data_IF_258346737413
#
_entry.id   IF_258346737413
#
_cell.length_a   1.000
_cell.length_b   1.000
_cell.length_c   1.000
_cell.angle_alpha   90.00
_cell.angle_beta   90.00
_cell.angle_gamma   90.00
#
_symmetry.space_group_name_H-M   'P 1'
#
loop_
_entity.id
_entity.type
_entity.pdbx_description
1 polymer ?
#
# COMPACT_ATOMS: atom_id res chain seq x y z
N UNK A 1 -0.86 21.42 -0.50
CA UNK A 1 0.74 21.09 0.37
C UNK A 1 0.46 20.22 1.26
N UNK A 2 -0.25 19.14 0.28
CA UNK A 2 -0.34 17.67 1.24
C UNK A 2 0.45 16.69 -0.02
N UNK A 3 1.41 16.18 0.79
CA UNK A 3 2.29 15.54 -0.11
C UNK A 3 2.18 13.82 -0.58
N UNK A 4 1.41 13.09 -1.45
CA UNK A 4 0.86 11.49 -1.30
C UNK A 4 1.82 10.76 -0.78
N UNK A 5 3.04 11.18 -0.85
CA UNK A 5 3.95 10.18 1.24
C UNK A 5 3.40 9.92 1.77
N UNK A 6 2.92 10.84 2.72
CA UNK A 6 2.46 11.59 4.23
C UNK A 6 1.40 10.78 4.02
N UNK A 7 0.22 10.65 2.92
CA UNK A 7 -1.56 10.07 3.29
C UNK A 7 -0.50 8.11 3.00
N UNK A 8 -0.17 7.70 1.86
CA UNK A 8 0.73 6.30 2.46
C UNK A 8 1.26 5.94 3.64
N UNK A 9 2.26 7.12 4.48
CA UNK A 9 3.03 6.47 5.94
C UNK A 9 1.28 6.32 6.47
N UNK A 10 0.88 8.15 6.66
CA UNK A 10 -0.45 7.71 7.39
C UNK A 10 -1.23 6.64 7.60
N UNK A 11 -1.78 6.18 6.33
CA UNK A 11 -2.41 5.47 6.28
C UNK A 11 -1.95 3.61 6.74
N UNK A 12 -0.88 3.91 6.26
CA UNK A 12 0.00 2.48 6.79
C UNK A 12 -0.08 2.54 7.80
N UNK A 13 0.44 3.59 9.40
CA UNK A 13 0.25 3.48 10.45
C UNK A 13 -1.23 3.10 10.90
N UNK A 14 -2.06 3.52 10.50
CA UNK A 14 -3.43 2.79 10.91
C UNK A 14 -3.95 1.36 10.66
N UNK A 15 -3.55 0.88 9.16
CA UNK A 15 -3.67 -0.34 9.18
C UNK A 15 -2.41 -1.37 10.28
N UNK A 16 -1.42 -0.57 10.61
CA UNK A 16 -0.64 -1.30 11.45
C UNK A 16 -1.29 -1.38 12.84
N UNK A 17 -2.14 -0.78 13.10
CA UNK A 17 -3.43 -0.49 14.40
C UNK A 17 -4.03 -1.66 14.65
N UNK A 18 -4.50 -1.45 13.67
CA UNK A 18 -5.57 -2.62 12.73
C UNK A 18 -5.00 -3.84 12.93
N UNK A 19 -4.18 -4.20 12.18
CA UNK A 19 -3.45 -5.06 12.42
C UNK A 19 -3.02 -5.47 13.49
N UNK A 20 -2.79 -4.53 14.46
CA UNK A 20 -2.03 -5.10 15.92
C UNK A 20 -3.32 -5.81 16.77
N UNK A 21 -4.33 -4.95 16.16
CA UNK A 21 -5.33 -4.84 17.48
C UNK A 21 -6.53 -6.27 16.75
N UNK A 22 -6.65 -6.79 15.21
CA UNK A 22 -7.05 -7.95 14.92
C UNK A 22 -5.78 -9.10 15.69
N UNK A 23 -4.50 -9.32 15.88
CA UNK A 23 -3.81 -10.08 15.88
C UNK A 23 -4.01 -10.15 17.71
N UNK A 24 -4.28 -9.08 18.70
CA UNK A 24 -4.51 -8.79 19.53
C UNK A 24 -5.57 -9.73 20.41
N UNK A 25 -6.92 -9.22 19.50
CA UNK A 25 -8.12 -9.90 19.61
C UNK A 25 -8.15 -11.79 19.57
N UNK A 26 -7.06 -12.20 18.41
CA UNK A 26 -6.89 -13.43 18.34
C UNK A 26 -6.49 -14.22 19.12
N UNK A 27 -5.22 -13.50 20.19
CA UNK A 27 -4.75 -14.16 20.95
C UNK A 27 -5.65 -14.23 22.43
N UNK A 28 -6.30 -13.04 22.47
CA UNK A 28 -7.11 -13.58 23.92
C UNK A 28 -8.34 -14.63 23.54
N UNK A 29 -9.15 -14.38 22.28
CA UNK A 29 -9.75 -15.64 21.96
C UNK A 29 -9.14 -17.31 22.06
N UNK A 30 -7.47 -16.92 22.19
CA UNK A 30 -6.87 -18.66 22.17
C UNK A 30 -6.80 -18.51 23.80
N UNK A 31 -6.58 -17.53 24.21
CA UNK A 31 -6.41 -17.57 25.97
C UNK A 31 -7.81 -17.68 26.82
N UNK A 32 -9.44 -17.52 25.73
CA UNK A 32 -10.75 -17.77 26.52
C UNK A 32 -11.22 -16.72 27.15
N UNK A 33 -10.62 -15.43 26.81
CA UNK A 33 -10.57 -14.14 27.39
C UNK A 33 -12.44 -13.30 26.73
N UNK A 34 -11.95 -13.92 24.98
CA UNK A 34 -12.83 -13.40 24.21
C UNK A 34 -13.74 -14.06 23.42
N UNK A 35 -14.57 -13.90 22.98
CA UNK A 35 -14.82 -15.42 21.57
C UNK A 35 -14.35 -15.42 20.37
N UNK A 36 -14.57 -16.45 19.93
CA UNK A 36 -14.16 -16.33 18.62
C UNK A 36 -14.20 -16.10 17.51
N UNK A 37 -13.59 -14.93 16.64
CA UNK A 37 -14.12 -14.15 15.63
C UNK A 37 -13.94 -15.27 14.29
N UNK A 38 -14.52 -14.82 12.97
CA UNK A 38 -14.46 -15.35 12.12
C UNK A 38 -13.34 -16.17 11.67
N UNK A 39 -13.71 -16.98 11.03
CA UNK A 39 -11.97 -17.97 10.67
C UNK A 39 -11.21 -17.48 9.60
N UNK A 40 -11.64 -16.49 9.13
CA UNK A 40 -10.78 -15.67 7.75
C UNK A 40 -10.18 -14.39 8.98
N UNK A 41 -10.55 -14.14 10.04
CA UNK A 41 -9.76 -13.25 10.49
C UNK A 41 -8.16 -13.15 10.84
N UNK A 42 -7.56 -14.65 10.91
CA UNK A 42 -6.21 -14.60 10.44
C UNK A 42 -6.00 -13.92 9.38
N UNK A 43 -6.67 -14.04 7.89
CA UNK A 43 -6.33 -13.96 6.73
C UNK A 43 -6.81 -12.44 6.43
N UNK A 44 -7.29 -11.85 7.42
CA UNK A 44 -7.54 -10.13 7.64
C UNK A 44 -6.25 -9.60 8.15
N UNK A 45 -5.97 -10.16 9.10
CA UNK A 45 -4.86 -9.80 10.04
C UNK A 45 -3.28 -9.81 9.04
N UNK A 46 -3.00 -10.95 8.48
CA UNK A 46 -2.20 -11.12 7.86
C UNK A 46 -2.00 -9.79 6.50
N UNK A 47 -3.37 -9.74 5.97
CA UNK A 47 -3.31 -8.54 4.82
C UNK A 47 -3.80 -6.88 5.64
N UNK A 48 -4.16 -6.63 6.62
CA UNK A 48 -3.92 -5.48 7.22
C UNK A 48 -2.25 -5.14 7.66
N UNK A 49 -1.24 -6.63 8.32
CA UNK A 49 0.11 -6.05 8.04
C UNK A 49 0.69 -6.22 7.11
N UNK A 50 0.33 -7.08 6.21
CA UNK A 50 1.39 -7.11 5.21
C UNK A 50 1.42 -5.87 3.76
N UNK A 51 -0.09 -6.21 3.73
CA UNK A 51 -0.68 -4.93 1.89
C UNK A 51 -0.73 -3.21 3.14
N UNK A 52 -1.65 -3.18 3.78
CA UNK A 52 -2.03 -2.12 4.99
C UNK A 52 -1.04 -1.82 5.34
N UNK A 53 -0.10 -2.06 6.61
CA UNK A 53 1.45 -1.68 6.61
C UNK A 53 2.29 -1.64 6.01
N UNK A 54 2.99 -2.79 5.64
CA UNK A 54 4.08 -2.86 5.07
C UNK A 54 4.34 -2.59 3.79
N UNK A 55 3.64 -2.98 2.74
CA UNK A 55 3.53 -2.84 1.62
C UNK A 55 3.33 -0.68 1.37
N UNK A 56 2.03 -0.53 2.00
CA UNK A 56 2.10 1.47 1.98
C UNK A 56 3.27 2.11 2.83
N UNK A 57 3.58 1.35 3.82
CA UNK A 57 4.69 2.18 4.40
C UNK A 57 6.12 2.16 3.30
N UNK A 58 5.89 1.00 2.93
CA UNK A 58 7.75 0.92 1.73
C UNK A 58 6.94 1.60 0.41
N UNK A 59 5.90 1.65 0.06
CA UNK A 59 5.79 2.96 -1.19
C UNK A 59 5.68 4.16 -1.09
N UNK A 60 5.05 4.33 0.55
CA UNK A 60 5.15 5.58 0.93
C UNK A 60 6.83 6.07 0.94
N UNK A 61 7.30 5.49 1.69
CA UNK A 61 9.06 5.77 1.91
C UNK A 61 9.95 6.04 0.60
N UNK A 62 9.67 4.82 -0.34
CA UNK A 62 9.78 4.73 -1.85
C UNK A 62 10.20 6.25 -2.88
N UNK A 63 8.68 6.55 -2.24
CA UNK A 63 8.23 7.75 -2.92
C UNK A 63 8.53 9.22 -2.92
N UNK A 64 9.11 9.42 -1.29
CA UNK A 64 9.68 9.94 -0.62
C UNK A 64 11.44 10.07 -1.11
N UNK A 65 12.21 8.76 -1.15
CA UNK A 65 13.85 8.50 -1.16
C UNK A 65 14.42 8.80 -2.86
N UNK A 66 13.08 8.17 -3.41
CA UNK A 66 13.97 8.22 -4.68
C UNK A 66 14.03 9.50 -5.23
N UNK A 67 14.77 9.71 -6.06
CA UNK A 67 14.88 10.84 -7.03
C UNK A 67 13.78 10.91 -7.80
N UNK A 68 12.79 12.19 -7.98
CA UNK A 68 11.93 12.76 -8.53
C UNK A 68 12.22 12.20 -10.58
N UNK A 69 11.17 12.35 -11.10
CA UNK A 69 11.74 12.41 -12.47
C UNK A 69 12.21 13.77 -13.28
N UNK A 70 13.77 13.91 -13.94
CA UNK A 70 14.51 15.19 -14.33
C UNK A 70 13.55 16.44 -14.66
N UNK A 71 13.57 17.21 -14.41
CA UNK A 71 12.81 18.29 -14.85
C UNK A 71 11.20 18.44 -14.03
N UNK A 72 11.48 17.48 -13.39
CA UNK A 72 9.76 17.30 -12.22
C UNK A 72 9.95 18.19 -11.12
N UNK A 73 8.67 19.10 -11.30
CA UNK A 73 8.59 19.80 -9.92
C UNK A 73 7.90 19.45 -8.80
N UNK A 74 8.07 20.18 -7.44
CA UNK A 74 7.86 19.00 -5.88
C UNK A 74 6.00 19.23 -6.33
N UNK A 75 5.77 20.19 -6.88
CA UNK A 75 4.23 19.98 -7.08
C UNK A 75 3.57 18.95 -7.69
N UNK A 76 3.91 18.76 -8.78
CA UNK A 76 3.86 18.18 -10.14
C UNK A 76 4.48 15.76 -9.61
N UNK A 77 5.51 16.17 -9.20
CA UNK A 77 5.43 14.77 -8.06
C UNK A 77 4.41 14.45 -6.50
N UNK A 78 4.14 15.61 -6.33
CA UNK A 78 2.79 15.59 -5.19
C UNK A 78 1.34 14.55 -6.06
N UNK A 79 1.48 15.01 -7.48
CA UNK A 79 0.16 14.93 -8.41
C UNK A 79 0.17 13.69 -8.89
N UNK A 80 1.28 12.85 -9.18
CA UNK A 80 2.08 11.94 -9.56
C UNK A 80 0.26 11.17 -10.02
N UNK A 81 -0.06 10.54 -10.78
CA UNK A 81 -1.49 9.78 -11.42
C UNK A 81 -1.18 8.71 -10.37
N UNK A 82 0.00 8.13 -11.30
CA UNK A 82 -0.03 6.46 -10.83
C UNK A 82 0.21 6.16 -9.37
N UNK A 83 0.82 7.60 -8.91
CA UNK A 83 1.17 7.23 -7.00
C UNK A 83 -0.38 7.33 -6.12
N UNK A 84 -1.05 8.11 -6.85
CA UNK A 84 -2.14 8.06 -6.26
C UNK A 84 -3.27 6.76 -6.92
N UNK A 85 -2.99 6.43 -7.78
CA UNK A 85 -3.83 5.09 -8.09
C UNK A 85 -3.52 4.21 -7.68
N UNK A 86 -1.74 4.13 -7.26
CA UNK A 86 -1.67 3.03 -5.86
C UNK A 86 -2.65 3.35 -4.74
N UNK A 87 -2.28 4.33 -4.18
CA UNK A 87 -2.86 4.88 -3.07
C UNK A 87 -4.45 4.56 -3.19
N UNK A 88 -5.26 4.35 -3.54
CA UNK A 88 -6.75 4.38 -3.60
C UNK A 88 -6.86 2.61 -4.27
N UNK A 89 -6.35 2.09 -5.52
CA UNK A 89 -6.36 0.65 -5.90
C UNK A 89 -6.22 -0.23 -3.92
N UNK A 90 -4.82 -0.03 -3.74
CA UNK A 90 -4.38 -0.21 -2.41
C UNK A 90 -5.38 -0.63 -1.40
N UNK A 91 -5.48 0.73 -0.85
CA UNK A 91 -6.75 1.41 0.76
C UNK A 91 -7.84 1.10 0.07
N UNK A 92 -8.80 1.07 -0.95
CA UNK A 92 -10.09 0.53 -1.20
C UNK A 92 -9.99 -0.87 -1.09
N UNK A 93 -9.30 -1.25 -2.18
CA UNK A 93 -9.13 -3.30 -2.43
C UNK A 93 -8.79 -3.86 -1.59
N UNK A 94 -7.75 -3.21 -0.26
CA UNK A 94 -7.96 -4.09 1.03
C UNK A 94 -8.65 -3.86 2.01
N UNK A 95 -9.82 -3.05 1.99
CA UNK A 95 -10.89 -2.29 2.52
C UNK A 95 -12.03 -3.45 2.24
N UNK A 96 -12.51 -3.19 0.75
CA UNK A 96 -13.15 -4.29 0.28
C UNK A 96 -13.21 -5.81 0.76
N UNK A 97 -11.58 -6.18 0.59
CA UNK A 97 -10.95 -7.44 0.93
C UNK A 97 -11.52 -7.38 2.77
N UNK A 98 -10.89 -6.77 3.30
CA UNK A 98 -11.57 -6.97 4.74
C UNK A 98 -12.99 -7.42 5.18
N UNK A 99 -13.60 -6.41 4.31
CA UNK A 99 -15.08 -6.33 4.71
C UNK A 99 -15.85 -7.42 3.95
N UNK A 100 -15.14 -8.43 2.74
CA UNK A 100 -15.45 -9.08 1.72
C UNK A 100 -15.42 -10.86 2.99
N UNK A 101 -14.46 -10.58 3.29
CA UNK A 101 -13.61 -11.82 4.69
C UNK A 101 -14.29 -11.81 5.75
N UNK A 102 -14.70 -10.68 6.52
CA UNK A 102 -15.78 -10.67 7.53
C UNK A 102 -16.88 -11.08 7.54
N UNK A 103 -17.67 -10.85 6.35
CA UNK A 103 -19.04 -11.05 5.87
C UNK A 103 -19.56 -11.70 4.61
N UNK A 104 -18.81 -13.00 4.24
CA UNK A 104 -18.91 -13.92 3.31
C UNK A 104 -20.18 -14.34 2.68
N UNK A 105 -20.82 -14.11 3.98
CA UNK A 105 -22.57 -14.58 3.17
C UNK A 105 -23.12 -13.43 2.80
N UNK A 106 -22.62 -12.59 2.95
CA UNK A 106 -23.27 -10.73 2.58
C UNK A 106 -22.71 -10.52 0.73
N UNK A 107 -21.42 -10.59 0.74
CA UNK A 107 -20.43 -10.08 -0.48
C UNK A 107 -19.96 -11.62 -1.10
N UNK A 108 -19.95 -12.46 -0.51
CA UNK A 108 -19.61 -13.63 -1.60
C UNK A 108 -18.24 -13.29 -1.95
N UNK A 109 -18.15 -14.48 -3.17
CA UNK A 109 -17.03 -14.77 -3.55
C UNK A 109 -15.77 -13.66 -4.16
N UNK A 110 -16.96 -13.24 -5.42
CA UNK A 110 -17.43 -11.96 -6.19
C UNK A 110 -16.17 -11.16 -5.82
N UNK A 111 -16.84 -10.39 -4.73
CA UNK A 111 -16.10 -9.05 -4.69
C UNK A 111 -14.81 -9.00 -3.45
N UNK A 112 -14.46 -10.28 -3.41
CA UNK A 112 -13.07 -10.65 -2.90
C UNK A 112 -12.19 -10.93 -4.49
N UNK A 113 -13.01 -11.50 -5.56
CA UNK A 113 -11.82 -11.33 -6.55
C UNK A 113 -11.67 -9.70 -7.50
N UNK A 114 -12.87 -8.82 -7.03
CA UNK A 114 -12.21 -7.67 -7.39
C UNK A 114 -11.78 -7.02 -6.47
N UNK A 115 -11.69 -7.31 -5.19
CA UNK A 115 -10.40 -6.95 -4.47
C UNK A 115 -9.17 -7.06 -4.30
N UNK A 116 -9.11 -8.68 -5.05
CA UNK A 116 -7.67 -9.09 -5.96
C UNK A 116 -7.07 -8.39 -6.72
N UNK A 117 -7.91 -8.00 -8.13
CA UNK A 117 -7.70 -7.57 -9.17
C UNK A 117 -7.27 -5.98 -9.14
N UNK A 118 -7.89 -5.22 -8.40
CA UNK A 118 -7.69 -3.84 -7.31
C UNK A 118 -6.51 -3.64 -6.93
N UNK A 119 -5.95 -4.69 -5.97
CA UNK A 119 -4.75 -4.49 -5.63
C UNK A 119 -3.34 -5.06 -6.14
N UNK A 120 -4.07 -6.11 -7.23
CA UNK A 120 -2.71 -6.40 -8.40
C UNK A 120 -2.60 -4.96 -9.08
N UNK A 121 -3.96 -4.59 -9.72
CA UNK A 121 -3.81 -3.03 -9.88
C UNK A 121 -3.28 -2.40 -9.62
N UNK A 122 -3.34 -1.95 -8.32
CA UNK A 122 -2.21 -0.97 -7.80
C UNK A 122 -1.21 -1.16 -7.36
N UNK A 123 -0.61 -2.36 -7.17
CA UNK A 123 0.75 -2.85 -7.01
C UNK A 123 1.27 -2.52 -8.42
N UNK A 124 0.24 -2.62 -9.75
CA UNK A 124 1.24 -2.54 -10.82
C UNK A 124 0.94 -1.31 -11.20
N UNK A 125 0.45 -0.41 -10.92
CA UNK A 125 0.50 0.77 -10.97
C UNK A 125 1.25 1.45 -10.00
N UNK A 126 1.83 1.34 -9.02
CA UNK A 126 3.21 1.40 -8.06
C UNK A 126 4.58 1.00 -8.75
N UNK A 127 4.32 -0.16 -9.61
CA UNK A 127 5.68 -0.54 -10.29
C UNK A 127 6.06 0.62 -11.28
N UNK A 128 5.01 0.80 -12.53
CA UNK A 128 5.12 1.67 -13.03
C UNK A 128 5.75 2.88 -12.58
N UNK A 129 4.76 3.49 -11.43
CA UNK A 129 5.46 5.14 -11.26
C UNK A 129 6.80 4.63 -10.64
N UNK A 130 7.56 3.81 -10.12
CA UNK A 130 8.60 3.80 -9.28
C UNK A 130 9.73 3.46 -10.27
N UNK A 131 9.67 2.51 -10.99
CA UNK A 131 10.36 2.11 -11.88
C UNK A 131 11.29 3.24 -13.39
N UNK A 132 10.51 3.76 -13.53
CA UNK A 132 11.79 5.21 -14.17
C UNK A 132 12.60 6.41 -12.98
N UNK A 133 12.53 5.86 -11.76
CA UNK A 133 13.28 6.51 -10.44
C UNK A 133 14.18 5.40 -9.99
N UNK A 134 14.31 4.47 -10.30
CA UNK A 134 15.08 3.88 -9.87
C UNK A 134 16.85 3.58 -10.78
N UNK A 135 16.99 4.91 -10.80
CA UNK A 135 18.12 5.05 -11.91
C UNK A 135 18.94 5.64 -10.68
N UNK A 136 20.81 5.79 -11.09
CA UNK A 136 21.89 6.27 -10.34
C UNK A 136 22.14 7.44 -10.52
N UNK A 137 22.64 7.78 -9.40
CA UNK A 137 22.79 9.32 -9.33
C UNK A 137 24.06 9.49 -9.90
N UNK A 138 23.96 10.53 -11.03
CA UNK A 138 25.17 11.08 -11.79
C UNK A 138 25.42 10.48 -13.39
N UNK A 139 25.23 9.72 -13.86
CA UNK A 139 25.94 9.77 -15.22
C UNK A 139 25.83 10.83 -16.11
N UNK A 140 26.16 12.15 -15.69
CA UNK A 140 26.78 12.56 -16.86
C UNK A 140 27.98 11.79 -17.15
N UNK A 141 28.10 11.20 -18.46
CA UNK A 141 28.87 11.26 -18.91
C UNK A 141 29.85 12.22 -19.11
N UNK A 142 31.23 12.23 -19.09
CA UNK A 142 32.37 13.37 -19.61
C UNK A 142 32.27 14.27 -20.61
N UNK A 143 31.58 15.08 -20.56
CA UNK A 143 31.52 15.91 -21.36
C UNK A 143 33.14 15.49 -22.22
N UNK A 144 33.12 14.72 -23.55
CA UNK A 144 34.57 14.97 -23.76
C UNK A 144 34.82 16.65 -24.44
N UNK A 145 35.94 16.63 -24.13
CA UNK A 145 36.33 17.93 -24.02
C UNK A 145 36.66 18.47 -25.57
N UNK A 146 36.07 19.08 -25.94
CA UNK A 146 36.11 19.83 -27.34
C UNK A 146 37.24 20.41 -27.45
N UNK A 147 38.90 19.77 -27.37
CA UNK A 147 39.99 20.10 -28.03
C UNK A 147 39.99 19.45 -29.49
#
# INVERSE_FOLDING_TARGET
MLRIHRFFIKTALVYLLLGAMTGGWMLLAQAGIVSEGPKSLFTVHIHLLGIGFFLMMVCGVALWMFPRKSGESREQAARDPLAWTTYLLITVGLAVRCIALLLPEVLGSRVLAVSVFMQVGGVLAFVLAIWPRVYLPGAKLPALDKK
#
